data_IF_004302263365
#
_entry.id   IF_004302263365
#
_cell.length_a   1.000
_cell.length_b   1.000
_cell.length_c   1.000
_cell.angle_alpha   90.00
_cell.angle_beta   90.00
_cell.angle_gamma   90.00
#
_symmetry.space_group_name_H-M   'P 1'
#
loop_
_entity.id
_entity.type
_entity.pdbx_description
1 polymer ?
#
# COMPACT_ATOMS: atom_id res chain seq x y z
N UNK A 1 -9.57 -36.19 3.74
CA UNK A 1 -9.14 -35.51 2.43
C UNK A 1 -8.42 -34.45 3.53
N UNK A 2 -7.16 -33.99 3.77
CA UNK A 2 -6.67 -32.62 4.25
C UNK A 2 -6.10 -32.12 2.63
N UNK A 3 -7.07 -31.06 2.49
CA UNK A 3 -6.63 -30.14 1.21
C UNK A 3 -5.50 -29.38 1.94
N UNK A 4 -4.26 -29.72 1.72
CA UNK A 4 -2.89 -29.01 1.49
C UNK A 4 -3.06 -28.13 0.55
N UNK A 5 -3.58 -26.47 1.19
CA UNK A 5 -3.15 -25.24 0.60
C UNK A 5 -1.87 -25.06 0.04
N UNK A 6 -2.03 -25.20 -1.18
CA UNK A 6 -0.06 -25.06 -1.74
C UNK A 6 -0.30 -23.92 -1.74
N UNK A 7 0.16 -22.86 -0.52
CA UNK A 7 1.10 -21.77 -1.23
C UNK A 7 1.70 -21.67 -2.27
N UNK A 8 1.00 -21.08 -3.50
CA UNK A 8 2.11 -21.35 -4.31
C UNK A 8 3.62 -19.88 -3.93
N UNK A 9 4.65 -20.27 -4.21
CA UNK A 9 5.68 -19.46 -4.24
C UNK A 9 5.33 -18.50 -5.11
N UNK A 10 4.57 -17.94 -5.97
CA UNK A 10 4.52 -16.48 -6.98
C UNK A 10 3.11 -16.07 -5.91
N UNK A 11 2.53 -16.14 -5.26
CA UNK A 11 1.84 -15.88 -4.53
C UNK A 11 1.36 -14.46 -4.31
N UNK A 12 3.08 -13.93 -3.53
CA UNK A 12 3.34 -12.55 -3.00
C UNK A 12 3.13 -11.32 -4.05
N UNK A 13 3.55 -11.81 -5.12
CA UNK A 13 3.56 -11.06 -6.44
C UNK A 13 2.23 -10.90 -7.14
N UNK A 14 1.33 -11.97 -7.04
CA UNK A 14 -0.47 -12.56 -7.50
C UNK A 14 -0.91 -11.52 -6.75
N UNK A 15 -0.32 -11.16 -5.46
CA UNK A 15 -0.93 -10.41 -4.57
C UNK A 15 -0.75 -8.90 -4.53
N UNK A 16 0.60 -8.46 -4.76
CA UNK A 16 0.95 -7.22 -5.16
C UNK A 16 0.30 -6.76 -6.26
N UNK A 17 0.57 -7.72 -7.53
CA UNK A 17 -0.30 -6.72 -8.85
C UNK A 17 -1.90 -6.37 -8.90
N UNK A 18 -2.81 -6.89 -7.49
CA UNK A 18 -3.64 -6.24 -6.79
C UNK A 18 -3.53 -5.45 -5.97
N UNK A 19 -2.70 -5.30 -5.11
CA UNK A 19 -2.71 -4.01 -4.89
C UNK A 19 -2.25 -2.82 -5.47
N UNK A 20 -1.31 -3.07 -6.39
CA UNK A 20 -0.95 -1.96 -7.73
C UNK A 20 -2.17 -1.97 -8.26
N UNK A 21 -2.90 -2.62 -8.85
CA UNK A 21 -4.51 -2.25 -9.79
C UNK A 21 -5.67 -1.31 -9.14
N UNK A 22 -5.75 -1.91 -7.65
CA UNK A 22 -6.52 -1.24 -6.93
C UNK A 22 -5.80 0.26 -6.56
N UNK A 23 -4.87 0.81 -6.49
CA UNK A 23 -3.89 2.00 -5.71
C UNK A 23 -4.35 2.29 -7.16
N UNK A 24 -3.90 2.40 -8.24
CA UNK A 24 -3.91 3.08 -9.83
C UNK A 24 -5.41 3.22 -10.02
N UNK A 25 -6.47 2.02 -9.66
CA UNK A 25 -8.11 2.78 -9.81
C UNK A 25 -7.98 3.79 -8.40
N UNK A 26 -7.92 3.69 -7.31
CA UNK A 26 -7.98 4.76 -6.62
C UNK A 26 -7.40 6.22 -6.67
N UNK A 27 -5.97 6.10 -7.56
CA UNK A 27 -5.23 7.09 -7.73
C UNK A 27 -6.39 8.04 -8.89
N UNK A 28 -6.92 7.27 -9.94
CA UNK A 28 -7.54 7.72 -11.01
C UNK A 28 -8.93 8.15 -10.60
N UNK A 29 -8.94 7.97 -9.56
CA UNK A 29 -10.77 8.30 -8.91
C UNK A 29 -10.39 9.79 -8.23
N UNK A 30 -9.29 10.55 -7.65
CA UNK A 30 -9.23 11.80 -7.01
C UNK A 30 -9.42 12.72 -8.39
N UNK A 31 -10.25 13.67 -7.80
CA UNK A 31 -10.37 14.59 -8.66
C UNK A 31 -9.66 16.48 -7.95
N UNK A 32 -9.77 17.07 -8.73
CA UNK A 32 -9.15 18.67 -8.78
C UNK A 32 -9.74 18.99 -7.27
N UNK A 33 -10.62 18.54 -7.03
CA UNK A 33 -11.83 19.38 -5.60
C UNK A 33 -11.31 18.76 -4.76
N UNK A 34 -10.72 17.33 -4.59
CA UNK A 34 -10.39 16.35 -3.45
C UNK A 34 -8.80 17.12 -2.88
N UNK A 35 -8.37 17.90 -3.51
CA UNK A 35 -6.76 17.70 -3.54
C UNK A 35 -6.51 18.37 -2.21
N UNK A 36 -7.03 19.24 -1.63
CA UNK A 36 -6.68 19.87 -0.52
C UNK A 36 -7.48 19.30 0.93
N UNK A 37 -8.80 18.00 0.77
CA UNK A 37 -8.56 17.57 1.91
C UNK A 37 -7.71 16.53 2.36
N UNK A 38 -8.33 16.76 4.28
CA UNK A 38 -6.87 16.13 4.63
C UNK A 38 -7.27 14.70 4.80
N UNK A 39 -6.37 14.33 5.35
CA UNK A 39 -6.25 12.11 5.32
C UNK A 39 -5.82 11.77 6.41
N UNK A 40 -6.10 9.82 6.52
CA UNK A 40 -5.59 10.13 7.64
C UNK A 40 -4.50 9.92 7.94
N UNK A 41 -3.46 10.45 7.13
CA UNK A 41 -2.05 10.33 7.11
C UNK A 41 -1.61 12.00 7.66
N UNK A 42 -1.12 11.81 9.17
CA UNK A 42 -1.22 13.22 9.69
C UNK A 42 -0.49 14.08 8.78
N UNK A 43 -0.60 15.52 9.02
CA UNK A 43 0.21 16.36 8.12
C UNK A 43 -0.10 16.16 6.53
N UNK A 44 -0.93 15.67 6.04
CA UNK A 44 -0.83 15.42 4.57
C UNK A 44 -2.05 15.78 4.24
N UNK A 45 -2.27 16.39 3.16
CA UNK A 45 -3.38 16.23 1.59
C UNK A 45 -3.43 14.87 1.23
N UNK A 46 -5.33 15.09 0.39
CA UNK A 46 -4.88 13.81 -0.58
C UNK A 46 -4.05 14.41 -1.64
N UNK A 47 -3.08 15.75 -1.80
CA UNK A 47 -1.94 16.17 -3.11
C UNK A 47 -1.25 15.16 -2.72
N UNK A 48 -0.64 15.30 -1.58
CA UNK A 48 0.26 15.26 -0.99
C UNK A 48 0.60 13.47 -0.96
N UNK A 49 -0.58 12.64 -0.07
CA UNK A 49 -0.58 11.45 -0.22
C UNK A 49 -0.46 10.94 -1.32
N UNK A 50 -1.31 11.42 -2.68
CA UNK A 50 -1.73 10.99 -3.46
C UNK A 50 -0.24 10.89 -4.44
N UNK A 51 0.56 11.83 -4.68
CA UNK A 51 2.17 11.83 -5.03
C UNK A 51 2.70 11.03 -4.41
N UNK A 52 3.06 10.90 -2.75
CA UNK A 52 3.51 9.75 -2.24
C UNK A 52 3.19 8.23 -3.04
N UNK A 53 1.91 8.17 -3.00
CA UNK A 53 1.59 7.09 -2.87
C UNK A 53 1.56 6.38 -4.65
N UNK A 54 1.98 7.48 -5.72
CA UNK A 54 1.78 7.38 -7.33
C UNK A 54 3.33 7.18 -7.43
N UNK A 55 4.41 7.61 -6.32
CA UNK A 55 5.75 7.71 -6.20
C UNK A 55 6.47 6.01 -6.24
N UNK A 56 5.66 5.28 -5.30
CA UNK A 56 6.23 4.41 -4.22
C UNK A 56 6.71 3.20 -5.42
N UNK A 57 5.99 2.78 -6.67
CA UNK A 57 6.42 1.42 -7.31
C UNK A 57 8.14 1.69 -8.12
N UNK A 58 8.04 3.53 -8.45
CA UNK A 58 9.45 3.38 -8.34
C UNK A 58 10.51 3.53 -7.72
N UNK A 59 10.11 4.17 -6.29
CA UNK A 59 10.74 3.89 -5.34
C UNK A 59 11.25 2.39 -4.89
N UNK A 60 10.32 1.72 -4.47
CA UNK A 60 10.20 -0.26 -4.82
C UNK A 60 11.53 -0.56 -5.77
N UNK A 61 11.05 -0.27 -7.34
CA UNK A 61 11.97 -0.46 -8.55
C UNK A 61 13.50 -0.42 -8.04
N UNK A 62 13.71 0.83 -7.37
CA UNK A 62 15.10 1.44 -7.18
C UNK A 62 15.64 0.66 -6.48
N UNK A 63 14.91 0.50 -4.88
CA UNK A 63 15.03 -0.29 -3.80
C UNK A 63 15.54 -1.65 -4.29
N UNK A 64 14.76 -2.18 -5.15
CA UNK A 64 15.11 -3.58 -5.50
C UNK A 64 16.10 -3.95 -6.45
N UNK A 65 16.91 -2.60 -7.05
CA UNK A 65 18.29 -2.16 -7.68
C UNK A 65 19.43 -2.08 -7.02
N UNK A 66 18.94 -1.95 -5.36
CA UNK A 66 20.28 -1.66 -4.40
C UNK A 66 20.39 -0.04 -4.48
N UNK A 67 19.64 0.55 -5.05
CA UNK A 67 20.00 2.27 -5.33
C UNK A 67 19.34 2.70 -3.87
N UNK A 68 19.94 3.91 -3.53
CA UNK A 68 19.24 4.82 -2.13
C UNK A 68 18.11 5.33 -2.78
N UNK A 69 16.91 5.18 -1.87
CA UNK A 69 16.13 5.95 -1.71
C UNK A 69 15.39 7.33 -1.37
N UNK A 70 14.93 8.38 -1.66
CA UNK A 70 14.30 9.02 -0.86
C UNK A 70 13.14 8.95 -0.93
N UNK A 71 12.17 8.63 -0.09
CA UNK A 71 11.01 8.37 0.37
C UNK A 71 10.27 9.97 0.42
N UNK A 72 10.83 10.56 0.73
CA UNK A 72 10.41 12.13 0.86
C UNK A 72 10.02 12.68 -0.51
N UNK A 73 10.59 12.26 -1.79
CA UNK A 73 10.96 12.59 -2.89
C UNK A 73 9.41 12.16 -3.48
N UNK A 74 8.63 13.31 -4.03
CA UNK A 74 7.33 13.03 -5.16
C UNK A 74 7.64 12.63 -6.59
N UNK A 75 6.66 12.13 -7.07
CA UNK A 75 6.56 12.18 -8.78
C UNK A 75 7.03 13.93 -9.45
N UNK A 76 6.68 14.53 -8.98
CA UNK A 76 7.22 15.70 -10.08
C UNK A 76 6.58 15.68 -11.28
N UNK A 77 5.12 15.48 -10.79
CA UNK A 77 4.21 15.30 -12.06
C UNK A 77 2.76 16.01 -11.78
N UNK A 78 2.19 16.89 -12.55
CA UNK A 78 0.88 17.31 -11.74
C UNK A 78 -0.10 16.20 -11.81
N UNK A 79 -1.28 16.65 -10.94
CA UNK A 79 -1.82 15.71 -9.89
C UNK A 79 -2.62 14.49 -11.35
N UNK A 80 -3.48 15.41 -12.05
CA UNK A 80 -3.94 14.40 -13.34
C UNK A 80 -3.04 13.70 -14.08
N UNK A 81 -2.05 13.88 -13.98
CA UNK A 81 -1.03 12.46 -14.43
C UNK A 81 -0.29 11.84 -13.29
N UNK A 82 -0.92 11.41 -11.97
CA UNK A 82 -0.23 10.62 -11.21
C UNK A 82 -0.62 8.99 -11.27
N UNK A 83 -1.81 8.76 -11.84
CA UNK A 83 -2.21 7.51 -11.99
C UNK A 83 -1.77 6.80 -13.23
N UNK A 84 -1.81 7.84 -14.47
CA UNK A 84 -0.71 7.23 -15.01
C UNK A 84 1.06 6.89 -14.48
N UNK A 85 1.46 7.89 -14.48
CA UNK A 85 2.85 7.80 -14.21
C UNK A 85 2.92 6.49 -12.75
N UNK A 86 2.17 6.57 -11.94
CA UNK A 86 1.92 4.88 -11.43
C UNK A 86 1.57 3.85 -12.04
N UNK A 87 0.85 3.54 -13.25
CA UNK A 87 0.36 2.33 -13.62
C UNK A 87 1.85 2.15 -14.34
N UNK A 88 2.42 3.10 -15.14
CA UNK A 88 3.99 2.76 -15.97
C UNK A 88 5.12 2.43 -15.17
N UNK A 89 5.04 2.83 -13.69
CA UNK A 89 6.40 2.18 -12.61
C UNK A 89 5.30 1.13 -12.23
N UNK A 90 4.50 0.70 -12.28
CA UNK A 90 3.92 -0.60 -11.14
C UNK A 90 4.02 -1.95 -12.58
N UNK A 91 4.06 -1.62 -14.24
CA UNK A 91 4.29 -2.40 -14.80
C UNK A 91 5.87 -2.89 -14.53
N UNK A 92 6.74 -1.49 -14.27
CA UNK A 92 7.98 -2.34 -14.51
C UNK A 92 8.43 -2.93 -13.22
N UNK A 93 7.99 -2.35 -11.98
CA UNK A 93 7.95 -3.23 -10.75
C UNK A 93 7.71 -5.01 -10.69
N UNK A 94 6.49 -4.95 -11.51
CA UNK A 94 6.13 -6.04 -11.64
C UNK A 94 6.59 -7.34 -12.62
N UNK A 95 7.49 -6.64 -13.58
CA UNK A 95 8.51 -7.28 -14.89
C UNK A 95 9.39 -7.38 -13.76
N UNK A 96 10.04 -6.61 -12.90
CA UNK A 96 11.16 -7.00 -11.86
C UNK A 96 11.00 -8.00 -11.16
N UNK A 97 9.65 -8.15 -10.36
CA UNK A 97 9.57 -9.25 -9.61
C UNK A 97 9.41 -10.64 -10.25
N UNK A 98 8.96 -10.90 -11.91
CA UNK A 98 8.89 -11.76 -12.39
C UNK A 98 10.03 -12.33 -12.92
N UNK A 99 11.46 -11.93 -12.54
CA UNK A 99 12.03 -12.38 -12.98
C UNK A 99 13.46 -12.83 -11.71
N UNK A 100 12.33 -12.32 -10.23
CA UNK A 100 13.65 -12.73 -9.05
C UNK A 100 13.35 -14.34 -8.44
N UNK A 101 13.98 -14.40 -7.86
CA UNK A 101 14.19 -16.42 -7.83
C UNK A 101 13.04 -16.35 -6.27
N UNK A 102 12.36 -17.71 -6.41
CA UNK A 102 11.65 -17.62 -5.18
C UNK A 102 11.63 -17.09 -3.84
N UNK A 103 12.84 -17.97 -3.76
CA UNK A 103 13.34 -17.29 -2.07
C UNK A 103 13.74 -15.29 -2.08
N UNK A 104 12.95 -14.59 -3.11
CA UNK A 104 13.10 -13.43 -2.67
C UNK A 104 11.73 -13.01 -2.62
N UNK A 105 10.81 -13.47 -3.40
CA UNK A 105 9.60 -13.08 -3.77
C UNK A 105 8.57 -12.48 -2.78
N UNK A 106 9.09 -13.47 -1.35
CA UNK A 106 8.09 -13.04 0.02
C UNK A 106 8.54 -11.53 0.18
N UNK A 107 9.28 -10.82 -0.38
CA UNK A 107 9.69 -9.35 0.20
C UNK A 107 8.48 -8.70 -0.73
N UNK A 108 7.71 -9.43 -1.64
CA UNK A 108 6.89 -8.17 -2.03
C UNK A 108 5.80 -8.21 -1.09
N UNK A 109 5.54 -8.70 -0.14
CA UNK A 109 4.46 -8.70 0.99
C UNK A 109 4.50 -7.50 1.81
N UNK A 110 5.90 -6.85 1.83
CA UNK A 110 5.93 -5.06 2.78
C UNK A 110 5.14 -4.16 1.68
N UNK A 111 5.78 -4.23 -0.09
CA UNK A 111 5.34 -3.16 -1.02
C UNK A 111 3.40 -3.33 -0.87
N UNK A 112 3.47 -4.71 -0.68
CA UNK A 112 1.82 -4.66 -0.47
C UNK A 112 0.57 -4.35 0.86
N UNK A 113 2.00 -4.32 1.97
CA UNK A 113 1.42 -3.34 2.99
C UNK A 113 1.20 -2.17 2.95
N UNK A 114 2.28 -0.99 2.27
CA UNK A 114 2.40 0.05 2.39
C UNK A 114 1.76 0.32 1.40
N UNK A 115 1.26 -0.24 0.11
CA UNK A 115 0.60 0.35 -0.76
C UNK A 115 -1.22 -0.03 -0.06
N UNK A 116 -1.36 -1.07 0.47
CA UNK A 116 -2.80 -1.29 1.37
C UNK A 116 -3.08 -0.18 2.09
N UNK A 117 -2.05 -0.15 2.78
CA UNK A 117 -2.53 1.26 3.99
C UNK A 117 -2.80 2.66 3.47
N UNK A 118 -1.65 2.72 2.29
CA UNK A 118 -1.89 4.26 1.93
C UNK A 118 -3.08 4.49 0.59
N UNK A 119 -3.00 3.13 0.39
CA UNK A 119 -4.64 3.10 -0.68
C UNK A 119 -5.96 3.25 0.32
N UNK A 120 -6.06 2.78 1.37
CA UNK A 120 -7.62 2.51 2.54
C UNK A 120 -7.29 4.02 2.96
N UNK A 121 -5.97 4.99 3.42
CA UNK A 121 -6.11 6.34 3.77
C UNK A 121 -6.90 7.05 2.78
N UNK A 122 -5.89 7.02 1.28
CA UNK A 122 -6.56 7.83 0.67
C UNK A 122 -8.35 7.61 -0.29
N UNK A 123 -9.04 6.43 0.26
CA UNK A 123 -10.71 5.52 0.28
C UNK A 123 -10.64 6.63 1.12
N UNK A 124 -10.45 6.74 2.34
CA UNK A 124 -11.42 7.40 3.52
C UNK A 124 -11.06 9.29 3.29
N UNK A 125 -9.93 9.58 2.42
CA UNK A 125 -9.83 10.83 2.63
C UNK A 125 -11.16 11.55 1.54
N UNK A 126 -11.05 10.77 0.38
CA UNK A 126 -12.20 11.24 -0.82
C UNK A 126 -13.19 10.79 -0.40
N UNK A 127 -13.86 9.93 0.71
CA UNK A 127 -14.93 9.74 1.32
C UNK A 127 -16.12 9.08 0.15
N UNK A 128 -15.68 8.17 -1.14
CA UNK A 128 -16.31 7.48 -1.87
C UNK A 128 -15.65 6.12 -1.59
N UNK A 129 -16.71 5.23 -1.22
CA UNK A 129 -16.44 3.55 -1.52
C UNK A 129 -15.85 3.13 -2.32
N UNK A 130 -14.82 2.55 -2.65
CA UNK A 130 -14.19 2.26 -3.50
C UNK A 130 -13.77 0.94 -2.81
N UNK A 131 -14.01 -0.75 -4.22
CA UNK A 131 -13.46 -1.96 -3.68
C UNK A 131 -12.85 -2.03 -2.93
N UNK A 132 -12.24 -2.97 -2.48
CA UNK A 132 -10.32 -3.22 -2.18
C UNK A 132 -10.26 -4.49 -2.14
N UNK A 133 -9.00 -5.00 -2.07
CA UNK A 133 -9.35 -6.34 -2.26
C UNK A 133 -8.93 -7.38 -0.69
N UNK A 134 -9.58 -8.00 -0.09
CA UNK A 134 -8.94 -8.55 1.53
C UNK A 134 -8.13 -9.28 1.47
N UNK A 135 -7.27 -10.03 0.56
CA UNK A 135 -6.10 -10.43 0.63
C UNK A 135 -4.96 -9.90 0.91
N UNK A 136 -4.81 -8.57 0.16
CA UNK A 136 -4.28 -7.45 -0.06
C UNK A 136 -4.19 -6.73 1.90
N UNK A 137 -4.79 -6.86 2.61
CA UNK A 137 -4.98 -6.52 3.81
C UNK A 137 -4.35 -7.26 4.44
N UNK A 138 -4.88 -8.63 4.21
CA UNK A 138 -4.33 -9.36 5.19
C UNK A 138 -3.11 -10.27 5.25
N UNK A 139 -2.20 -10.15 3.77
CA UNK A 139 -1.13 -10.52 3.75
C UNK A 139 -0.02 -9.35 4.16
N UNK A 140 -0.81 -8.07 3.75
CA UNK A 140 0.16 -6.59 4.86
C UNK A 140 -0.20 -7.01 5.97
N UNK A 141 -1.36 -6.98 6.90
CA UNK A 141 -1.41 -7.20 8.26
C UNK A 141 0.04 -8.42 8.42
N UNK A 142 0.35 -9.54 8.31
CA UNK A 142 1.29 -10.86 8.72
C UNK A 142 2.20 -10.23 8.36
N UNK A 143 2.50 -9.85 7.52
CA UNK A 143 4.01 -8.80 7.25
C UNK A 143 4.12 -8.11 8.28
N UNK A 144 3.02 -6.86 8.72
CA UNK A 144 3.77 -6.13 9.30
C UNK A 144 3.83 -6.76 11.18
N UNK A 145 3.08 -7.72 11.13
CA UNK A 145 3.10 -8.25 12.58
C UNK A 145 4.29 -9.36 13.12
N UNK A 146 5.24 -9.69 12.14
CA UNK A 146 6.09 -10.17 11.92
C UNK A 146 7.26 -9.04 12.57
N UNK A 147 7.64 -7.63 11.85
CA UNK A 147 7.95 -6.73 11.48
C UNK A 147 8.42 -5.73 12.46
N UNK A 148 7.26 -5.08 12.83
CA UNK A 148 6.96 -3.96 13.45
C UNK A 148 6.38 -4.32 14.63
N UNK A 149 7.17 -3.66 15.60
CA UNK A 149 7.01 -3.67 17.20
C UNK A 149 6.90 -2.26 17.42
N UNK A 150 6.55 -2.67 18.79
CA UNK A 150 6.31 -0.89 19.51
C UNK A 150 7.30 -0.02 19.77
N UNK A 151 8.76 -0.57 19.86
CA UNK A 151 10.43 0.01 20.05
C UNK A 151 10.47 0.57 18.37
N UNK A 152 9.62 0.08 17.11
CA UNK A 152 10.21 0.33 16.12
C UNK A 152 9.05 1.52 14.89
N UNK A 153 7.64 1.28 15.34
CA UNK A 153 7.15 1.91 14.83
C UNK A 153 7.59 3.34 14.65
N UNK A 154 8.22 4.19 15.40
CA UNK A 154 8.73 5.37 14.67
C UNK A 154 7.46 6.70 15.05
N UNK A 155 7.66 7.55 14.13
CA UNK A 155 7.18 8.48 13.74
C UNK A 155 5.81 8.09 12.99
N UNK A 156 5.69 7.30 12.02
CA UNK A 156 5.40 7.16 10.91
C UNK A 156 4.29 6.03 11.17
N UNK A 157 4.17 5.30 11.88
CA UNK A 157 3.07 4.06 12.73
C UNK A 157 2.79 4.63 14.42
N UNK A 158 1.47 4.80 14.04
CA UNK A 158 0.64 5.04 15.77
C UNK A 158 0.60 3.69 16.10
N UNK A 159 0.70 3.99 17.50
CA UNK A 159 0.26 2.76 18.35
C UNK A 159 -0.92 2.20 17.78
N UNK A 160 -1.27 0.33 17.77
CA UNK A 160 -2.00 -0.13 17.70
C UNK A 160 -3.37 0.64 17.96
N UNK A 161 -4.32 0.24 17.29
CA UNK A 161 -6.06 0.59 17.23
C UNK A 161 -6.59 -0.85 17.45
N UNK A 162 -7.31 -0.55 18.81
CA UNK A 162 -8.40 -1.83 18.71
C UNK A 162 -9.71 -1.83 18.17
N UNK A 163 -9.72 -3.43 17.56
CA UNK A 163 -11.12 -3.49 16.94
C UNK A 163 -11.24 -4.33 17.29
N UNK A 164 -12.70 -4.93 17.01
CA UNK A 164 -13.37 -6.24 17.04
C UNK A 164 -12.69 -7.01 16.29
N UNK A 165 -13.29 -7.97 16.98
CA UNK A 165 -12.61 -9.58 16.42
C UNK A 165 -13.01 -9.73 14.83
N UNK A 166 -14.25 -9.66 14.59
CA UNK A 166 -15.22 -9.53 13.13
C UNK A 166 -15.08 -8.40 11.96
N UNK A 167 -13.77 -7.75 12.64
CA UNK A 167 -13.77 -6.17 11.99
C UNK A 167 -13.15 -7.18 10.46
N UNK A 168 -13.61 -6.21 9.60
CA UNK A 168 -12.66 -6.05 8.31
C UNK A 168 -11.46 -6.32 7.92
N UNK A 169 -10.55 -6.79 6.77
CA UNK A 169 -9.62 -6.91 6.75
C UNK A 169 -8.66 -5.99 6.88
N UNK A 170 -9.26 -4.84 6.27
CA UNK A 170 -8.85 -3.87 5.71
C UNK A 170 -8.76 -2.46 7.53
N UNK A 171 -9.96 -2.97 8.14
CA UNK A 171 -10.34 -2.29 9.16
C UNK A 171 -8.93 -2.84 10.26
N UNK A 172 -8.45 -4.57 10.06
CA UNK A 172 -7.72 -4.95 10.91
C UNK A 172 -5.96 -4.48 10.71
N UNK A 173 -5.65 -4.64 9.30
CA UNK A 173 -4.63 -4.22 9.08
C UNK A 173 -4.24 -2.48 9.48
N UNK A 174 -4.85 -1.51 8.94
CA UNK A 174 -4.86 -0.28 9.16
C UNK A 174 -4.92 0.27 10.94
N UNK A 175 -6.04 -0.44 11.97
CA UNK A 175 -5.69 -0.17 13.00
C UNK A 175 -4.29 -0.87 13.56
N UNK A 176 -4.03 -1.96 12.82
CA UNK A 176 -2.60 -2.20 13.20
C UNK A 176 -1.28 -1.23 12.78
N UNK A 177 -1.82 -0.61 11.93
CA UNK A 177 -0.95 0.29 11.52
C UNK A 177 -1.55 1.66 11.97
N UNK A 178 -1.79 1.81 12.92
CA UNK A 178 -2.39 3.15 14.09
C UNK A 178 -3.17 4.02 13.57
N UNK A 179 -4.00 3.65 12.71
CA UNK A 179 -5.21 4.46 11.90
C UNK A 179 -6.39 4.16 12.96
N UNK A 180 -7.27 4.67 13.31
CA UNK A 180 -8.50 4.44 13.35
C UNK A 180 -9.48 3.82 12.42
N UNK A 181 -10.06 3.02 12.29
CA UNK A 181 -10.97 2.85 10.95
C UNK A 181 -12.17 3.50 11.37
N UNK A 182 -12.88 3.87 12.69
CA UNK A 182 -13.92 4.54 12.78
C UNK A 182 -14.05 6.13 12.72
N UNK A 183 -13.17 6.53 12.98
CA UNK A 183 -12.59 8.02 12.68
C UNK A 183 -13.37 8.78 11.64
#
# INVERSE_FOLDING_TARGET
METTSMTSPHRPVVVLSRALDQAGDVLASVHHDDLDKPTPCDGWTVRELADHLAAAPEHFLRLGRGEEVDWSAGTGVEPAQLAAHFRSHADDLLHHWHGQPDDRVAQADWQSAELGVHTWDLVRALGRPLPLDDEVAERGLAFMQQGLTDDNRGPVFGAPVEVPDDASAYDRLVAFAGRDPRA
#
